data_IF_814510870837
#
_entry.id   IF_814510870837
#
_cell.length_a   1.000
_cell.length_b   1.000
_cell.length_c   1.000
_cell.angle_alpha   90.00
_cell.angle_beta   90.00
_cell.angle_gamma   90.00
#
_symmetry.space_group_name_H-M   'P 1'
#
loop_
_entity.id
_entity.type
_entity.pdbx_description
1 polymer ?
#
# COMPACT_ATOMS: atom_id res chain seq x y z
N UNK A 1 -8.65 -8.51 25.02
CA UNK A 1 -9.49 -7.52 23.83
C UNK A 1 -8.31 -7.26 23.45
N UNK A 2 -7.77 -7.47 21.99
CA UNK A 2 -6.91 -6.95 21.42
C UNK A 2 -7.95 -5.70 20.58
N UNK A 3 -7.76 -4.54 21.02
CA UNK A 3 -8.46 -3.52 20.48
C UNK A 3 -7.41 -3.00 19.18
N UNK A 4 -7.95 -2.98 18.03
CA UNK A 4 -7.41 -2.70 16.73
C UNK A 4 -7.71 -1.28 16.08
N UNK A 5 -6.89 -0.47 17.28
CA UNK A 5 -7.47 0.69 17.20
C UNK A 5 -6.95 1.39 15.52
N UNK A 6 -7.92 1.29 14.29
CA UNK A 6 -8.21 1.79 13.36
C UNK A 6 -8.47 3.19 13.10
N UNK A 7 -7.73 4.23 12.19
CA UNK A 7 -7.89 5.07 11.25
C UNK A 7 -8.24 6.46 12.46
N UNK A 8 -7.08 7.28 12.27
CA UNK A 8 -6.58 8.55 12.29
C UNK A 8 -7.08 9.27 11.10
N UNK A 9 -7.47 10.58 10.88
CA UNK A 9 -8.76 11.52 9.87
C UNK A 9 -7.94 11.43 8.57
N UNK A 10 -8.79 11.24 7.55
CA UNK A 10 -8.06 10.85 6.04
C UNK A 10 -8.16 12.63 5.77
N UNK A 11 -7.40 13.53 5.98
CA UNK A 11 -7.05 14.85 5.71
C UNK A 11 -6.03 15.33 5.06
N UNK A 12 -5.84 14.66 3.88
CA UNK A 12 -5.05 14.89 2.68
C UNK A 12 -4.57 14.30 1.56
N UNK A 13 -5.46 14.03 0.47
CA UNK A 13 -5.47 13.22 -0.40
C UNK A 13 -4.22 11.98 -0.06
N UNK A 14 -4.94 11.09 0.99
CA UNK A 14 -3.84 9.90 1.35
C UNK A 14 -4.54 8.85 0.19
N UNK A 15 -3.08 8.59 -0.36
CA UNK A 15 -3.19 7.64 -1.32
C UNK A 15 -2.80 6.18 -0.45
N UNK A 16 -4.29 5.46 -0.32
CA UNK A 16 -3.87 4.23 0.67
C UNK A 16 -3.51 2.90 0.25
N UNK A 17 -2.13 2.96 0.15
CA UNK A 17 -1.23 1.59 -1.06
C UNK A 17 -1.58 0.90 0.28
N UNK A 18 -2.11 -0.37 -0.27
CA UNK A 18 -1.92 -1.96 0.40
C UNK A 18 -1.32 -2.96 -0.17
N UNK A 19 -0.23 -4.21 -0.05
CA UNK A 19 0.35 -4.57 -0.92
C UNK A 19 -0.44 -6.14 -0.85
N UNK A 20 -0.49 -6.98 -1.76
CA UNK A 20 -1.03 -7.63 -1.97
C UNK A 20 -0.11 -9.10 -2.59
N UNK A 21 -0.48 -10.19 -1.74
CA UNK A 21 0.86 -11.22 -1.74
C UNK A 21 -0.47 -12.21 -3.31
N UNK A 22 0.49 -12.75 -4.24
CA UNK A 22 -0.57 -13.82 -4.97
C UNK A 22 0.87 -14.66 -5.56
N UNK A 23 0.62 -15.57 -4.67
CA UNK A 23 1.71 -16.73 -4.56
C UNK A 23 3.12 -16.17 -4.25
N UNK A 24 4.13 -16.15 -4.81
CA UNK A 24 5.29 -15.85 -5.11
C UNK A 24 5.61 -14.53 -5.67
N UNK A 25 4.37 -13.73 -6.10
CA UNK A 25 4.75 -12.40 -6.01
C UNK A 25 3.80 -11.42 -5.03
N UNK A 26 4.40 -10.17 -5.06
CA UNK A 26 4.02 -8.97 -4.47
C UNK A 26 3.25 -7.85 -5.28
N UNK A 27 2.47 -7.59 -4.88
CA UNK A 27 1.93 -6.38 -5.65
C UNK A 27 1.34 -5.22 -4.86
N UNK A 28 1.60 -3.88 -5.06
CA UNK A 28 1.23 -2.75 -4.53
C UNK A 28 -0.31 -2.19 -5.24
N UNK A 29 -0.89 -2.04 -4.06
CA UNK A 29 -2.71 -1.44 -5.22
C UNK A 29 -2.95 -0.30 -4.31
N UNK A 30 -3.64 0.69 -4.77
CA UNK A 30 -3.67 1.83 -4.51
C UNK A 30 -5.60 2.14 -4.31
N UNK A 31 -6.00 2.29 -2.81
CA UNK A 31 -7.65 2.93 -3.30
C UNK A 31 -7.94 4.18 -4.21
N UNK A 32 -6.99 4.65 -4.94
CA UNK A 32 -7.14 5.31 -6.30
C UNK A 32 -7.41 4.94 -7.28
N UNK A 33 -7.12 3.62 -7.41
CA UNK A 33 -6.93 2.82 -8.80
C UNK A 33 -5.67 2.27 -9.25
N UNK A 34 -4.46 2.81 -8.44
CA UNK A 34 -3.30 2.64 -9.48
C UNK A 34 -2.92 1.15 -8.60
N UNK A 35 -2.31 0.19 -9.60
CA UNK A 35 -1.64 -0.48 -8.61
C UNK A 35 -0.32 -0.93 -10.03
N UNK A 36 0.69 -1.32 -8.74
CA UNK A 36 2.77 -1.43 -9.06
C UNK A 36 2.52 -2.68 -9.77
N UNK A 37 3.75 -2.83 -10.08
CA UNK A 37 4.53 -4.14 -10.53
C UNK A 37 4.59 -5.19 -10.14
N UNK A 38 4.39 -6.66 -10.39
CA UNK A 38 5.08 -8.19 -10.13
C UNK A 38 6.25 -7.89 -9.65
N UNK A 39 6.49 -7.78 -8.00
CA UNK A 39 7.64 -7.91 -7.43
C UNK A 39 8.05 -9.24 -6.38
N UNK A 40 8.83 -9.94 -7.43
CA UNK A 40 9.17 -10.96 -5.78
C UNK A 40 9.49 -10.89 -4.27
N UNK A 41 10.46 -9.77 -4.32
CA UNK A 41 10.46 -9.12 -3.07
C UNK A 41 9.60 -8.08 -2.49
N UNK A 42 9.11 -8.26 -1.54
CA UNK A 42 7.60 -7.68 -0.68
C UNK A 42 8.84 -6.28 -0.14
N UNK A 43 9.56 -6.48 0.07
CA UNK A 43 10.63 -4.55 0.74
C UNK A 43 10.18 -3.93 -0.79
N UNK A 44 10.86 -4.28 -1.99
CA UNK A 44 10.28 -3.82 -3.25
C UNK A 44 9.27 -2.95 -3.07
N UNK A 45 7.98 -3.82 -3.16
CA UNK A 45 6.47 -3.71 -3.31
C UNK A 45 6.23 -2.68 -2.20
N UNK A 46 6.47 -3.24 -1.45
CA UNK A 46 6.13 -2.11 -0.14
C UNK A 46 6.62 -0.55 -0.43
N UNK A 47 8.15 -0.19 -0.98
CA UNK A 47 8.64 0.59 -0.97
C UNK A 47 7.84 1.35 -2.23
N UNK A 48 7.61 0.76 -3.45
CA UNK A 48 6.77 0.97 -4.75
C UNK A 48 5.27 1.86 -3.97
N UNK A 49 4.59 1.29 -2.99
CA UNK A 49 3.51 1.53 -2.47
C UNK A 49 4.07 2.81 -1.69
N UNK A 50 4.78 2.92 -0.84
CA UNK A 50 5.07 4.30 -0.23
C UNK A 50 5.27 5.24 -1.21
N UNK A 51 6.14 4.94 -2.01
CA UNK A 51 6.78 6.19 -3.10
C UNK A 51 5.57 6.53 -3.71
N UNK A 52 4.17 5.81 -4.07
CA UNK A 52 3.17 6.63 -4.14
C UNK A 52 2.02 6.83 -3.35
N UNK A 53 2.17 6.15 -2.26
CA UNK A 53 1.35 7.00 -1.26
C UNK A 53 1.81 8.53 -0.44
N UNK A 54 2.90 8.95 -0.85
CA UNK A 54 3.02 10.43 -0.72
C UNK A 54 3.17 11.39 -1.85
N UNK A 55 2.41 12.04 -1.60
CA UNK A 55 1.77 13.09 -2.30
C UNK A 55 3.01 13.88 -2.78
N UNK A 56 4.01 14.30 -3.64
CA UNK A 56 5.08 14.78 -3.88
C UNK A 56 4.36 16.46 -3.43
#
# INVERSE_FOLDING_TARGET
MCEQDSSGPPTASVHTTSTVERGSFCLARCTCGWSGPARRSRDLARTDARTHATPG
#
